data_IF_560644267544
#
_entry.id   IF_560644267544
#
_cell.length_a   1.000
_cell.length_b   1.000
_cell.length_c   1.000
_cell.angle_alpha   90.00
_cell.angle_beta   90.00
_cell.angle_gamma   90.00
#
_symmetry.space_group_name_H-M   'P 1'
#
loop_
_entity.id
_entity.type
_entity.pdbx_description
1 polymer ?
#
# COMPACT_ATOMS: atom_id res chain seq x y z
N UNK A 1 13.05 -7.99 -13.11
CA UNK A 1 12.92 -7.34 -14.25
C UNK A 1 11.50 -6.53 -14.77
N UNK A 2 11.23 -5.31 -14.73
CA UNK A 2 9.84 -5.39 -15.64
C UNK A 2 9.39 -4.87 -16.70
N UNK A 3 10.57 -5.30 -17.68
CA UNK A 3 10.15 -5.25 -19.18
C UNK A 3 8.69 -5.79 -19.67
N UNK A 4 8.33 -5.17 -20.85
CA UNK A 4 7.60 -5.79 -21.36
C UNK A 4 8.08 -7.68 -21.58
N UNK A 5 6.54 -8.34 -21.74
CA UNK A 5 7.14 -9.78 -22.41
C UNK A 5 7.48 -10.00 -23.79
N UNK A 6 8.68 -11.07 -23.58
CA UNK A 6 9.60 -11.14 -25.07
C UNK A 6 11.02 -10.10 -24.83
N UNK A 7 10.80 -9.23 -24.15
CA UNK A 7 11.85 -7.95 -23.93
C UNK A 7 13.26 -8.49 -24.14
N UNK A 8 13.13 -9.27 -22.52
CA UNK A 8 14.34 -9.98 -22.25
C UNK A 8 14.81 -11.12 -23.24
N UNK A 9 13.76 -11.70 -23.66
CA UNK A 9 14.28 -12.41 -25.02
C UNK A 9 14.59 -12.43 -26.12
N UNK A 10 14.20 -11.25 -26.10
CA UNK A 10 15.04 -10.65 -27.32
C UNK A 10 16.84 -10.48 -28.05
N UNK A 11 17.01 -10.14 -26.06
CA UNK A 11 18.52 -9.65 -25.64
C UNK A 11 19.21 -11.28 -25.34
N UNK A 12 18.46 -12.03 -25.20
CA UNK A 12 18.65 -13.35 -24.60
C UNK A 12 19.28 -13.33 -22.89
N UNK A 13 18.34 -12.46 -22.47
CA UNK A 13 18.63 -12.24 -20.66
C UNK A 13 17.09 -12.54 -20.06
N UNK A 14 16.60 -13.63 -21.04
CA UNK A 14 15.42 -14.47 -20.13
C UNK A 14 15.89 -15.01 -19.49
N UNK A 15 15.33 -15.71 -18.22
CA UNK A 15 15.17 -16.84 -17.54
C UNK A 15 16.20 -18.03 -18.34
N UNK A 16 15.20 -18.95 -19.44
CA UNK A 16 15.58 -19.86 -20.00
C UNK A 16 16.96 -19.69 -20.68
N UNK A 17 17.49 -18.73 -20.89
CA UNK A 17 18.81 -18.10 -21.92
C UNK A 17 19.72 -18.50 -20.05
N UNK A 18 19.89 -17.07 -19.10
CA UNK A 18 20.29 -17.06 -18.39
C UNK A 18 20.98 -18.45 -17.89
N UNK A 19 19.42 -18.91 -16.96
CA UNK A 19 19.98 -20.54 -16.42
C UNK A 19 20.63 -21.26 -17.22
N UNK A 20 20.92 -21.65 -18.42
CA UNK A 20 22.04 -22.03 -18.73
C UNK A 20 23.28 -22.18 -18.38
N UNK A 21 23.56 -20.80 -18.30
CA UNK A 21 25.25 -20.12 -17.61
C UNK A 21 24.77 -19.99 -15.94
N UNK A 22 23.50 -19.97 -15.32
CA UNK A 22 23.14 -20.08 -13.91
C UNK A 22 22.48 -21.12 -13.19
N UNK A 23 22.09 -22.09 -13.32
CA UNK A 23 21.13 -23.14 -12.91
C UNK A 23 20.45 -22.52 -11.73
N UNK A 24 20.91 -21.86 -10.62
CA UNK A 24 21.05 -21.42 -9.58
C UNK A 24 20.76 -20.28 -9.39
N UNK A 25 19.75 -19.55 -10.98
CA UNK A 25 19.18 -18.16 -11.00
C UNK A 25 17.76 -18.36 -10.35
N UNK A 26 17.80 -17.11 -9.83
CA UNK A 26 15.90 -16.89 -9.07
C UNK A 26 15.87 -15.64 -10.24
N UNK A 27 14.75 -15.29 -11.06
CA UNK A 27 14.30 -14.63 -11.89
C UNK A 27 13.13 -14.21 -11.33
N UNK A 28 12.98 -12.82 -11.23
CA UNK A 28 11.39 -12.24 -10.58
C UNK A 28 11.04 -11.03 -12.21
N UNK A 29 10.17 -11.80 -12.81
CA UNK A 29 9.59 -10.86 -14.19
C UNK A 29 8.05 -10.18 -13.52
N UNK A 30 7.56 -8.75 -13.09
CA UNK A 30 7.09 -7.99 -12.66
C UNK A 30 6.29 -7.22 -14.09
N UNK A 31 5.28 -7.36 -14.64
CA UNK A 31 4.46 -6.88 -16.17
C UNK A 31 2.83 -6.45 -15.04
N UNK A 32 2.03 -5.72 -16.28
CA UNK A 32 1.09 -5.70 -15.82
C UNK A 32 0.27 -6.58 -15.72
N UNK A 33 0.59 -7.81 -16.94
CA UNK A 33 -0.26 -9.01 -16.99
C UNK A 33 -0.45 -10.07 -16.86
N UNK A 34 0.72 -10.62 -16.95
CA UNK A 34 1.91 -11.71 -16.67
C UNK A 34 2.82 -11.54 -18.23
N UNK A 35 3.76 -13.01 -17.92
CA UNK A 35 4.11 -13.56 -19.17
C UNK A 35 3.61 -13.94 -20.73
N UNK A 36 2.26 -14.53 -20.34
CA UNK A 36 1.91 -15.08 -21.03
C UNK A 36 -0.19 -14.21 -21.29
N UNK A 37 -1.15 -15.46 -21.95
CA UNK A 37 -2.16 -14.67 -21.72
C UNK A 37 -2.45 -13.97 -22.91
N UNK A 38 -4.07 -13.63 -23.02
CA UNK A 38 -4.52 -12.67 -23.97
C UNK A 38 -4.26 -11.61 -24.02
N UNK A 39 -3.48 -11.06 -22.67
CA UNK A 39 -3.21 -9.74 -22.45
C UNK A 39 -1.86 -9.46 -22.60
N UNK A 40 -0.87 -10.43 -22.32
CA UNK A 40 0.42 -10.38 -22.15
C UNK A 40 1.29 -9.71 -22.74
N UNK A 41 1.06 -9.20 -23.86
CA UNK A 41 1.42 -8.42 -24.82
C UNK A 41 1.43 -6.48 -24.47
N UNK A 42 0.52 -6.52 -23.62
CA UNK A 42 0.01 -5.43 -23.37
C UNK A 42 0.71 -4.79 -21.91
N UNK A 43 0.79 -3.16 -22.46
CA UNK A 43 1.79 -2.63 -21.24
C UNK A 43 0.77 -2.02 -20.52
N UNK A 44 0.95 -2.14 -19.63
CA UNK A 44 0.34 -1.05 -18.07
C UNK A 44 1.27 -0.19 -17.35
N UNK A 45 0.56 0.65 -16.09
CA UNK A 45 0.93 1.39 -15.51
C UNK A 45 -0.17 1.45 -13.99
N UNK A 46 0.39 1.82 -12.75
CA UNK A 46 -0.54 2.11 -11.60
C UNK A 46 -1.85 2.40 -12.05
N UNK A 47 -2.05 3.78 -12.81
CA UNK A 47 -3.27 4.13 -12.54
C UNK A 47 -4.58 3.15 -13.73
N UNK A 48 -3.91 2.43 -14.80
CA UNK A 48 -4.45 1.68 -15.81
C UNK A 48 -4.69 0.30 -15.02
N UNK A 49 -3.91 -0.29 -14.11
CA UNK A 49 -4.05 -1.50 -13.30
C UNK A 49 -5.33 -1.30 -12.24
N UNK A 50 -4.87 0.04 -11.61
CA UNK A 50 -6.02 0.46 -10.82
C UNK A 50 -7.50 0.23 -11.29
N UNK A 51 -7.66 0.98 -12.32
CA UNK A 51 -8.78 0.86 -13.07
C UNK A 51 -9.55 -0.19 -13.46
N UNK A 52 -8.54 -1.47 -14.20
CA UNK A 52 -8.84 -2.60 -14.54
C UNK A 52 -9.50 -3.29 -13.65
N UNK A 53 -8.15 -3.44 -12.30
CA UNK A 53 -8.67 -4.34 -11.20
C UNK A 53 -9.45 -4.00 -10.43
N UNK A 54 -10.50 -3.18 -10.56
CA UNK A 54 -11.57 -2.54 -9.82
C UNK A 54 -11.32 -1.67 -8.70
N UNK A 55 -9.79 -0.94 -8.56
CA UNK A 55 -9.87 -0.32 -7.34
C UNK A 55 -10.28 1.20 -7.27
N UNK A 56 -10.36 1.52 -8.52
CA UNK A 56 -10.83 2.75 -8.76
C UNK A 56 -12.92 2.73 -9.03
N UNK A 57 -13.41 1.10 -9.01
CA UNK A 57 -14.96 1.61 -8.71
C UNK A 57 -15.32 1.35 -7.31
N UNK A 58 -14.76 1.43 -6.45
CA UNK A 58 -14.78 1.30 -4.80
C UNK A 58 -13.96 2.43 -3.75
N UNK A 59 -13.16 3.29 -4.94
CA UNK A 59 -12.36 4.55 -4.33
C UNK A 59 -13.36 5.69 -4.83
N UNK A 60 -13.48 6.20 -3.75
CA UNK A 60 -13.59 7.87 -3.89
C UNK A 60 -15.43 8.36 -3.25
N UNK A 61 -16.19 9.00 -3.47
CA UNK A 61 -16.96 8.95 -3.09
C UNK A 61 -18.29 8.62 -3.59
N UNK A 62 -19.46 8.35 -2.96
CA UNK A 62 -20.12 7.06 -3.51
C UNK A 62 -20.57 7.98 -5.01
N UNK A 63 -21.32 9.30 -5.25
CA UNK A 63 -21.45 9.81 -6.73
C UNK A 63 -20.79 10.27 -7.10
N UNK A 64 -19.26 10.31 -6.78
CA UNK A 64 -18.41 10.82 -7.47
C UNK A 64 -17.33 10.23 -8.48
N UNK A 65 -17.23 10.84 -9.36
CA UNK A 65 -15.96 10.65 -10.44
C UNK A 65 -15.19 9.26 -9.77
N UNK A 66 -15.32 8.36 -10.76
CA UNK A 66 -14.51 7.56 -10.86
C UNK A 66 -12.64 8.04 -10.48
N UNK A 67 -12.19 7.81 -8.71
CA UNK A 67 -10.14 8.25 -8.57
C UNK A 67 -9.68 7.32 -8.02
N UNK A 68 -8.57 7.59 -8.37
CA UNK A 68 -7.19 6.66 -7.87
C UNK A 68 -6.87 6.54 -6.37
N UNK A 69 -6.31 5.78 -6.10
CA UNK A 69 -5.20 5.80 -4.68
C UNK A 69 -4.52 6.82 -5.08
N UNK A 70 -4.62 7.82 -4.07
CA UNK A 70 -3.73 8.85 -3.84
C UNK A 70 -1.71 8.21 -4.09
N UNK A 71 -1.98 7.01 -3.57
CA UNK A 71 -0.22 6.27 -3.89
C UNK A 71 -0.50 5.51 -4.79
N UNK A 72 0.45 5.14 -5.70
CA UNK A 72 0.63 3.94 -6.46
C UNK A 72 0.73 2.47 -6.01
N UNK A 73 -0.55 2.60 -5.97
CA UNK A 73 -0.77 0.77 -5.03
C UNK A 73 -0.16 -0.23 -5.90
N UNK A 74 -0.71 -0.09 -6.80
CA UNK A 74 -0.43 -1.75 -8.05
C UNK A 74 0.91 -1.67 -7.89
N UNK A 75 1.77 -0.75 -7.99
CA UNK A 75 3.38 -0.49 -8.01
C UNK A 75 3.73 -1.39 -6.95
N UNK A 76 3.71 -0.35 -5.94
CA UNK A 76 4.16 -1.09 -4.48
C UNK A 76 3.95 -2.21 -4.26
N UNK A 77 2.69 -2.48 -4.37
CA UNK A 77 2.03 -4.16 -3.71
C UNK A 77 2.87 -5.38 -4.50
N UNK A 78 3.03 -5.35 -6.26
CA UNK A 78 3.91 -5.88 -6.96
C UNK A 78 5.15 -5.96 -6.76
N UNK A 79 5.56 -5.31 -6.49
CA UNK A 79 7.03 -4.83 -6.00
C UNK A 79 7.31 -6.00 -4.54
N UNK A 80 6.20 -5.76 -3.58
CA UNK A 80 6.54 -6.39 -2.73
C UNK A 80 6.39 -8.08 -2.72
N UNK A 81 5.33 -8.05 -3.24
CA UNK A 81 5.18 -9.87 -3.87
C UNK A 81 6.46 -10.15 -4.30
N UNK A 82 7.02 -9.63 -5.90
CA UNK A 82 8.09 -10.10 -6.12
C UNK A 82 9.87 -9.84 -5.09
N UNK A 83 9.70 -8.90 -4.02
CA UNK A 83 10.54 -9.51 -3.12
C UNK A 83 10.50 -10.44 -2.49
N UNK A 84 8.71 -10.93 -1.99
CA UNK A 84 8.10 -11.96 -0.91
C UNK A 84 8.24 -13.40 -1.65
N UNK A 85 8.54 -13.40 -3.05
CA UNK A 85 8.43 -14.46 -4.00
C UNK A 85 9.95 -14.91 -4.11
N UNK A 86 10.92 -13.79 -4.68
CA UNK A 86 12.24 -13.97 -4.60
C UNK A 86 12.83 -14.83 -3.11
N UNK A 87 12.59 -14.24 -2.28
CA UNK A 87 12.90 -14.98 -1.22
C UNK A 87 12.67 -16.07 -0.79
N UNK A 88 11.64 -16.67 -0.92
CA UNK A 88 11.09 -17.86 -1.23
C UNK A 88 12.26 -18.37 -2.21
N UNK A 89 11.84 -18.01 -3.47
CA UNK A 89 13.13 -18.78 -4.08
C UNK A 89 14.15 -18.95 -3.68
N UNK A 90 15.04 -18.22 -3.32
CA UNK A 90 16.10 -18.20 -2.52
C UNK A 90 16.29 -19.13 -2.05
N UNK A 91 15.48 -19.43 -0.57
CA UNK A 91 15.53 -20.32 0.25
C UNK A 91 15.40 -21.93 -0.02
N UNK A 92 14.14 -21.67 -1.03
CA UNK A 92 13.91 -23.24 -2.20
C UNK A 92 15.57 -23.54 -2.33
N UNK A 93 15.91 -22.66 -3.14
CA UNK A 93 17.44 -22.90 -4.00
C UNK A 93 18.62 -23.40 -3.07
N UNK A 94 18.46 -22.89 -1.87
CA UNK A 94 19.78 -23.47 -0.35
C UNK A 94 19.89 -24.78 -0.27
N UNK A 95 18.37 -25.75 -0.53
CA UNK A 95 18.10 -26.78 -0.28
C UNK A 95 18.98 -27.72 -1.47
N UNK A 96 19.82 -27.10 -2.59
CA UNK A 96 20.32 -27.76 -3.46
C UNK A 96 19.51 -27.73 -4.94
N UNK A 97 17.79 -27.47 -4.27
CA UNK A 97 16.98 -27.10 -5.60
C UNK A 97 17.64 -25.96 -7.13
N UNK A 98 17.14 -26.39 -8.24
CA UNK A 98 17.24 -25.17 -9.26
C UNK A 98 16.61 -23.93 -8.93
N UNK A 99 17.48 -22.99 -9.55
CA UNK A 99 16.67 -21.53 -9.47
C UNK A 99 15.03 -21.54 -10.03
N UNK A 100 14.87 -20.64 -10.02
CA UNK A 100 13.34 -20.77 -10.35
C UNK A 100 12.76 -19.06 -11.24
N UNK A 101 11.87 -19.15 -12.24
CA UNK A 101 11.20 -18.19 -12.56
C UNK A 101 10.03 -17.67 -12.33
N UNK A 102 9.85 -16.30 -11.59
CA UNK A 102 8.41 -15.89 -10.99
C UNK A 102 7.58 -14.82 -11.42
N UNK A 103 7.15 -15.21 -12.28
CA UNK A 103 5.76 -14.05 -12.76
C UNK A 103 5.09 -13.48 -11.71
N UNK A 104 5.26 -12.06 -11.81
CA UNK A 104 4.28 -11.53 -11.02
C UNK A 104 3.54 -10.30 -12.00
N UNK A 105 2.16 -11.04 -12.32
CA UNK A 105 1.38 -9.89 -12.75
C UNK A 105 0.80 -9.14 -11.68
N UNK A 106 0.89 -7.52 -11.92
CA UNK A 106 0.49 -6.35 -11.04
C UNK A 106 -1.13 -6.29 -11.50
N UNK A 107 -1.77 -6.76 -12.85
CA UNK A 107 -3.07 -7.47 -12.37
C UNK A 107 -3.53 -8.24 -11.51
N UNK A 108 -3.08 -9.09 -10.78
CA UNK A 108 -3.05 -10.91 -10.04
C UNK A 108 -2.66 -9.96 -8.96
N UNK A 109 -1.76 -9.20 -8.18
CA UNK A 109 -1.48 -8.63 -7.23
C UNK A 109 -2.22 -7.59 -6.53
N UNK A 110 -3.01 -6.65 -7.83
CA UNK A 110 -3.81 -5.59 -7.34
C UNK A 110 -5.40 -6.50 -6.97
N UNK A 111 -5.67 -8.06 -7.68
CA UNK A 111 -6.89 -8.25 -7.27
C UNK A 111 -6.63 -9.15 -5.63
N UNK A 112 -5.47 -9.73 -5.62
CA UNK A 112 -5.20 -10.32 -4.38
C UNK A 112 -5.55 -9.32 -3.11
N UNK A 113 -4.71 -7.91 -3.24
CA UNK A 113 -4.66 -7.30 -1.74
C UNK A 113 -6.19 -6.38 -1.64
N UNK A 114 -7.22 -6.37 -3.08
CA UNK A 114 -8.43 -6.34 -2.81
C UNK A 114 -9.43 -7.66 -2.35
N UNK A 115 -8.91 -8.06 -1.62
CA UNK A 115 -9.52 -9.73 -1.22
C UNK A 115 -10.77 -9.31 0.03
N UNK A 116 -10.71 -7.97 0.42
CA UNK A 116 -12.11 -7.76 1.21
C UNK A 116 -13.42 -7.39 0.28
N UNK A 117 -13.13 -6.54 -1.25
CA UNK A 117 -13.97 -6.28 -1.81
C UNK A 117 -14.48 -7.76 -3.37
N UNK A 118 -13.30 -8.50 -3.15
CA UNK A 118 -13.47 -9.88 -4.22
C UNK A 118 -14.57 -10.79 -3.13
N UNK A 119 -14.13 -11.28 -2.10
CA UNK A 119 -14.72 -12.04 -1.30
C UNK A 119 -16.11 -11.81 -1.09
N UNK A 120 -16.24 -9.93 -0.92
CA UNK A 120 -17.95 -9.53 -1.02
C UNK A 120 -19.08 -10.02 -2.21
N UNK A 121 -18.08 -9.71 -3.38
CA UNK A 121 -18.33 -10.08 -4.62
C UNK A 121 -18.67 -11.40 -4.92
N UNK A 122 -17.73 -12.35 -4.23
CA UNK A 122 -18.11 -13.75 -4.83
C UNK A 122 -19.57 -14.30 -3.55
N UNK A 123 -19.57 -13.22 -2.40
CA UNK A 123 -20.57 -14.24 -1.19
C UNK A 123 -21.64 -13.57 -1.95
N UNK A 124 -21.83 -12.60 -2.42
CA UNK A 124 -23.24 -12.02 -2.89
C UNK A 124 -23.61 -12.08 -4.25
N UNK A 125 -22.78 -12.10 -5.02
CA UNK A 125 -22.98 -12.12 -6.89
C UNK A 125 -22.80 -10.49 -6.94
N UNK A 126 -22.91 -9.42 -6.00
CA UNK A 126 -23.17 -8.13 -6.19
C UNK A 126 -21.75 -6.86 -6.56
N UNK A 127 -21.37 -6.18 -7.16
CA UNK A 127 -20.35 -5.22 -6.94
C UNK A 127 -20.14 -4.67 -6.05
N UNK A 128 -19.16 -4.55 -5.14
CA UNK A 128 -19.00 -3.55 -4.42
C UNK A 128 -18.84 -2.07 -4.74
N UNK A 129 -19.19 -0.95 -3.71
CA UNK A 129 -19.45 0.49 -4.40
C UNK A 129 -19.07 1.16 -3.50
N UNK A 130 -18.56 2.23 -4.19
CA UNK A 130 -17.82 3.98 -3.58
C UNK A 130 -18.60 4.07 -1.98
N UNK A 131 -17.64 3.94 -0.97
CA UNK A 131 -18.42 4.49 0.20
C UNK A 131 -17.97 5.79 1.02
N UNK A 132 -16.88 6.68 0.18
CA UNK A 132 -16.07 7.73 0.46
C UNK A 132 -15.25 7.08 1.45
N UNK A 133 -15.25 7.17 3.10
CA UNK A 133 -14.01 7.02 3.86
C UNK A 133 -14.32 5.88 4.98
N UNK A 134 -16.18 5.33 4.35
CA UNK A 134 -16.81 4.90 5.25
C UNK A 134 -16.58 3.07 4.55
N UNK A 135 -16.53 1.96 6.10
CA UNK A 135 -16.02 0.82 5.51
C UNK A 135 -17.06 -0.14 5.65
N UNK A 136 -16.99 -0.80 4.82
CA UNK A 136 -18.76 -1.68 4.00
C UNK A 136 -18.72 -2.43 5.49
N UNK A 137 -18.39 -3.16 6.53
CA UNK A 137 -18.88 -3.98 7.33
C UNK A 137 -19.33 -3.40 8.38
N UNK A 138 -18.51 -1.99 8.91
CA UNK A 138 -17.87 -1.77 10.19
C UNK A 138 -18.34 -0.19 10.21
N UNK A 139 -19.51 0.32 11.48
CA UNK A 139 -19.91 1.82 11.25
C UNK A 139 -19.97 1.86 13.43
N UNK A 140 -19.18 2.88 13.64
CA UNK A 140 -18.66 4.08 12.92
C UNK A 140 -17.15 3.69 12.40
N UNK A 141 -17.11 3.92 11.00
CA UNK A 141 -15.46 3.62 10.69
C UNK A 141 -15.40 4.41 9.70
N UNK A 142 -14.97 5.64 9.60
CA UNK A 142 -14.85 6.49 8.37
C UNK A 142 -14.28 7.94 9.17
N UNK A 143 -14.27 8.57 8.36
CA UNK A 143 -13.69 10.35 8.94
C UNK A 143 -14.80 10.96 9.19
N UNK A 144 -14.82 11.86 9.79
CA UNK A 144 -16.18 12.68 10.79
C UNK A 144 -15.68 14.03 10.17
N UNK A 145 -16.41 15.27 10.03
CA UNK A 145 -15.98 16.17 10.05
C UNK A 145 -16.18 16.81 11.28
N UNK A 146 -15.43 17.64 11.70
CA UNK A 146 -15.56 18.60 13.15
C UNK A 146 -15.22 20.54 12.65
N UNK A 147 -15.13 21.57 13.84
CA UNK A 147 -15.03 22.69 13.12
C UNK A 147 -14.44 23.05 12.71
N UNK A 148 -13.22 22.63 12.48
CA UNK A 148 -11.84 22.78 11.82
C UNK A 148 -11.29 22.03 11.27
N UNK A 149 -11.68 21.08 10.74
CA UNK A 149 -10.88 19.78 10.17
C UNK A 149 -11.80 18.46 10.17
N UNK A 150 -10.89 17.65 9.84
CA UNK A 150 -11.50 16.04 9.80
C UNK A 150 -10.66 15.05 10.48
N UNK A 151 -11.47 14.26 11.06
CA UNK A 151 -10.57 12.89 11.95
C UNK A 151 -11.41 12.07 11.60
N UNK A 152 -10.33 10.62 11.69
CA UNK A 152 -11.26 9.14 11.41
C UNK A 152 -11.48 8.83 12.62
N UNK A 153 -12.45 8.26 12.97
CA UNK A 153 -12.96 7.44 13.67
C UNK A 153 -13.25 5.56 13.80
N UNK A 154 -12.83 4.47 14.73
CA UNK A 154 -13.30 3.25 13.86
C UNK A 154 -13.15 2.45 15.17
N UNK A 155 -14.83 2.55 15.40
CA UNK A 155 -15.62 1.81 16.59
C UNK A 155 -16.29 0.43 16.09
N UNK A 156 -15.99 -0.49 15.20
CA UNK A 156 -16.03 -1.24 14.77
C UNK A 156 -16.58 -2.88 15.43
N UNK A 157 -16.65 -2.74 17.04
CA UNK A 157 -16.91 -3.62 17.56
C UNK A 157 -18.25 -3.41 18.59
N UNK A 158 -19.11 -3.96 19.36
CA UNK A 158 -19.75 -3.47 20.20
C UNK A 158 -19.33 -2.82 21.58
N UNK A 159 -18.27 -2.99 22.07
CA UNK A 159 -17.67 -2.35 23.10
C UNK A 159 -16.78 -1.08 22.52
N UNK A 160 -16.51 -0.70 21.59
CA UNK A 160 -16.02 0.64 21.15
C UNK A 160 -16.89 1.04 21.03
N UNK A 161 -18.25 0.67 20.25
CA UNK A 161 -19.80 1.09 20.15
C UNK A 161 -20.16 1.93 21.27
N UNK A 162 -20.54 1.31 22.34
CA UNK A 162 -20.51 1.48 23.64
C UNK A 162 -20.14 2.91 23.79
N UNK A 163 -18.73 2.76 24.02
CA UNK A 163 -17.65 4.15 24.40
C UNK A 163 -18.10 5.11 23.41
N UNK A 164 -18.37 5.01 21.71
CA UNK A 164 -18.87 6.54 21.47
C UNK A 164 -19.80 7.05 21.68
N UNK A 165 -21.17 6.31 21.68
CA UNK A 165 -22.32 6.62 22.38
C UNK A 165 -22.24 7.24 23.72
N UNK A 166 -21.22 6.63 24.83
CA UNK A 166 -20.77 7.41 25.63
C UNK A 166 -20.50 9.01 25.47
N UNK A 167 -18.92 9.07 24.58
CA UNK A 167 -18.24 9.88 24.59
C UNK A 167 -19.10 11.05 23.56
N UNK A 168 -19.67 10.85 22.82
CA UNK A 168 -20.69 11.77 21.83
C UNK A 168 -21.82 12.57 23.03
N UNK A 169 -22.58 11.56 24.23
CA UNK A 169 -23.15 12.15 25.25
C UNK A 169 -25.02 11.46 24.54
N UNK A 170 -24.71 10.80 23.59
CA UNK A 170 -25.95 9.73 23.26
C UNK A 170 -25.83 8.59 23.52
N UNK A 171 -26.35 8.21 24.74
CA UNK A 171 -26.49 6.75 25.34
C UNK A 171 -27.78 5.69 24.50
N UNK A 172 -28.40 6.32 24.20
CA UNK A 172 -29.74 6.10 23.78
C UNK A 172 -29.50 4.95 22.74
N UNK A 173 -28.13 5.60 21.83
CA UNK A 173 -28.07 5.06 20.43
C UNK A 173 -27.61 3.43 20.89
N UNK A 174 -27.35 3.11 21.55
CA UNK A 174 -26.67 1.86 22.11
C UNK A 174 -27.87 0.97 22.12
N UNK A 175 -28.88 1.26 22.74
CA UNK A 175 -30.48 0.18 22.42
C UNK A 175 -31.17 0.63 21.49
N UNK A 176 -30.86 1.39 20.29
CA UNK A 176 -31.42 1.57 18.76
C UNK A 176 -31.37 0.59 18.60
N UNK A 177 -32.42 -0.28 18.22
CA UNK A 177 -32.76 -1.37 16.98
C UNK A 177 -31.86 -1.27 15.74
N UNK A 178 -31.84 0.11 15.28
CA UNK A 178 -31.03 0.18 13.94
C UNK A 178 -29.71 0.18 14.02
N UNK A 179 -28.92 -0.03 15.54
CA UNK A 179 -27.56 0.25 15.67
C UNK A 179 -26.86 -0.83 16.68
N UNK A 180 -28.29 -1.85 17.16
CA UNK A 180 -27.43 -3.14 18.21
C UNK A 180 -26.57 -3.52 18.16
N UNK A 181 -26.30 -4.09 16.33
CA UNK A 181 -25.44 -4.76 16.24
C UNK A 181 -24.16 -4.20 15.02
N UNK A 182 -23.01 -4.95 14.99
CA UNK A 182 -21.87 -4.19 14.10
C UNK A 182 -22.70 -4.15 12.55
N UNK A 183 -23.60 -5.39 12.04
CA UNK A 183 -23.76 -5.53 10.89
C UNK A 183 -25.48 -4.33 10.86
N UNK A 184 -26.12 -4.53 11.95
CA UNK A 184 -27.32 -3.13 11.74
C UNK A 184 -26.77 -2.14 11.07
N UNK A 185 -25.46 -1.40 11.89
CA UNK A 185 -24.98 -0.25 12.08
C UNK A 185 -24.32 0.30 10.69
N UNK A 186 -23.56 -0.77 10.23
CA UNK A 186 -23.34 -0.93 8.66
C UNK A 186 -24.11 -0.79 7.76
N UNK A 187 -24.95 -1.63 7.67
CA UNK A 187 -26.34 -1.49 6.89
C UNK A 187 -27.32 -0.04 7.13
N UNK A 188 -26.95 0.37 8.18
CA UNK A 188 -27.74 1.58 8.70
C UNK A 188 -26.77 2.81 8.75
N UNK A 189 -25.79 2.72 8.45
CA UNK A 189 -24.32 3.54 8.45
C UNK A 189 -24.94 4.86 8.17
N UNK A 190 -25.41 5.30 6.80
CA UNK A 190 -25.73 6.75 6.46
C UNK A 190 -27.06 7.62 7.20
N UNK A 191 -28.21 6.58 8.02
CA UNK A 191 -28.54 7.39 9.10
C UNK A 191 -27.55 7.50 10.09
N UNK A 192 -27.32 6.46 10.64
CA UNK A 192 -26.09 6.93 11.67
C UNK A 192 -25.40 7.39 11.46
N UNK A 193 -25.07 8.33 10.49
CA UNK A 193 -23.68 9.37 10.21
C UNK A 193 -24.77 10.78 10.28
N UNK A 194 -26.32 10.35 9.99
CA UNK A 194 -26.69 11.61 9.87
C UNK A 194 -26.96 12.47 11.30
N UNK A 195 -27.03 11.24 12.45
CA UNK A 195 -27.18 11.83 14.04
C UNK A 195 -25.86 11.97 14.28
N UNK A 196 -24.65 11.35 13.86
CA UNK A 196 -23.42 12.00 14.41
C UNK A 196 -22.70 13.10 13.98
N UNK A 197 -23.04 13.52 12.53
CA UNK A 197 -22.02 14.50 11.96
C UNK A 197 -22.83 16.04 12.71
N UNK A 198 -23.68 16.31 13.19
CA UNK A 198 -23.99 17.54 14.31
C UNK A 198 -23.57 17.57 15.45
N UNK A 199 -23.04 16.32 15.88
CA UNK A 199 -22.85 16.70 17.28
C UNK A 199 -21.05 16.71 16.91
N UNK A 200 -20.74 15.49 16.07
CA UNK A 200 -19.24 16.34 15.55
C UNK A 200 -18.84 17.38 15.32
N UNK A 201 -20.05 17.81 14.62
CA UNK A 201 -19.80 19.49 14.26
C UNK A 201 -19.25 21.03 15.15
N UNK A 202 -19.55 20.26 16.64
CA UNK A 202 -19.70 21.27 18.06
C UNK A 202 -18.31 21.17 17.86
N UNK A 203 -17.05 20.26 18.04
CA UNK A 203 -16.22 20.77 18.78
C UNK A 203 -14.88 20.81 18.12
N UNK A 204 -13.88 21.03 17.98
CA UNK A 204 -12.28 21.20 17.33
C UNK A 204 -11.83 19.34 17.08
N UNK A 205 -11.22 19.46 16.30
CA UNK A 205 -10.54 17.69 16.05
C UNK A 205 -9.90 17.64 17.33
N UNK A 206 -8.94 18.21 17.91
CA UNK A 206 -7.85 18.11 19.05
C UNK A 206 -8.93 17.52 20.79
N UNK A 207 -10.35 18.20 20.44
CA UNK A 207 -11.24 17.90 21.64
C UNK A 207 -11.50 16.16 21.17
N UNK A 208 -11.96 16.03 20.03
CA UNK A 208 -12.42 14.69 19.55
C UNK A 208 -11.45 13.68 19.84
N UNK A 209 -10.45 13.97 19.80
CA UNK A 209 -9.34 12.79 19.82
C UNK A 209 -8.83 13.12 21.34
N UNK A 210 -8.81 14.12 22.13
CA UNK A 210 -8.69 13.58 23.74
C UNK A 210 -9.97 13.07 24.35
N UNK A 211 -10.88 13.07 23.84
CA UNK A 211 -12.37 12.72 24.22
C UNK A 211 -12.17 10.88 23.86
N UNK A 212 -11.84 10.43 22.45
CA UNK A 212 -11.26 9.33 22.11
C UNK A 212 -10.88 8.50 22.50
N UNK A 213 -9.75 9.29 22.49
CA UNK A 213 -8.34 8.57 22.93
C UNK A 213 -8.45 8.05 24.90
N UNK A 214 -9.04 9.01 25.51
CA UNK A 214 -9.27 8.77 26.91
C UNK A 214 -10.21 7.55 27.02
N UNK A 215 -11.25 7.74 25.85
CA UNK A 215 -12.79 6.21 25.84
C UNK A 215 -11.52 5.09 25.77
N UNK A 216 -10.39 5.45 25.14
CA UNK A 216 -10.02 4.02 24.26
C UNK A 216 -10.30 3.96 23.06
N UNK A 217 -10.87 4.50 22.28
CA UNK A 217 -11.70 4.27 20.91
C UNK A 217 -10.23 4.66 19.86
N UNK A 218 -10.05 4.04 19.21
CA UNK A 218 -9.31 4.41 17.87
C UNK A 218 -10.13 5.70 16.84
N UNK A 219 -8.74 6.39 17.67
CA UNK A 219 -9.56 7.81 16.00
C UNK A 219 -7.49 9.01 15.55
N UNK A 220 -8.29 9.12 14.91
CA UNK A 220 -6.59 9.75 14.55
C UNK A 220 -7.02 11.44 13.56
N UNK A 221 -6.02 12.24 13.29
CA UNK A 221 -6.55 13.32 12.33
C UNK A 221 -6.00 13.14 11.36
N UNK A 222 -6.38 13.53 10.58
CA UNK A 222 -6.25 13.48 9.16
C UNK A 222 -4.93 14.41 8.42
N UNK A 223 -3.86 13.71 8.73
CA UNK A 223 -2.67 14.82 8.28
C UNK A 223 -2.45 14.51 6.94
N UNK A 224 -1.39 15.62 6.79
CA UNK A 224 -0.68 15.84 5.34
C UNK A 224 0.49 14.99 5.97
N UNK A 225 1.17 14.82 4.64
CA UNK A 225 2.63 14.50 4.79
C UNK A 225 3.51 15.37 5.44
N UNK A 226 3.35 16.50 5.77
CA UNK A 226 4.57 17.31 7.23
C UNK A 226 4.11 17.06 7.92
N UNK A 227 2.81 17.29 8.47
CA UNK A 227 2.46 16.12 10.07
C UNK A 227 2.35 15.20 10.16
N UNK A 228 2.25 14.17 9.05
CA UNK A 228 2.57 12.85 9.27
C UNK A 228 4.18 12.53 9.92
N UNK A 229 4.72 12.81 8.74
CA UNK A 229 6.58 13.26 9.08
C UNK A 229 7.06 13.61 10.33
N UNK A 230 6.65 14.32 10.69
CA UNK A 230 6.40 15.49 12.21
C UNK A 230 6.08 14.59 13.28
N UNK A 231 5.56 13.51 12.72
CA UNK A 231 4.98 12.92 14.33
C UNK A 231 5.59 12.41 15.25
N UNK A 232 5.65 12.39 16.28
CA UNK A 232 6.34 11.90 17.39
C UNK A 232 6.81 10.14 17.66
N UNK A 233 6.13 9.74 16.89
CA UNK A 233 6.68 8.37 16.76
C UNK A 233 7.33 7.95 15.35
N UNK A 234 7.00 8.69 14.33
CA UNK A 234 7.92 8.45 13.28
C UNK A 234 9.30 9.04 13.55
N UNK A 235 9.45 10.35 15.04
CA UNK A 235 10.84 10.38 15.48
C UNK A 235 11.55 9.46 15.92
N UNK A 236 10.48 8.82 16.64
CA UNK A 236 10.94 7.68 17.80
C UNK A 236 11.66 6.49 17.35
N UNK A 237 10.39 6.05 16.09
CA UNK A 237 10.76 5.23 14.95
C UNK A 237 12.47 5.10 13.76
N UNK A 238 12.57 6.55 13.98
CA UNK A 238 14.00 6.48 13.45
C UNK A 238 13.52 6.67 11.56
N UNK A 239 12.38 6.51 11.31
CA UNK A 239 12.49 6.65 10.24
C UNK A 239 12.32 7.54 8.79
N UNK A 240 12.82 8.66 9.25
CA UNK A 240 13.47 9.71 8.21
C UNK A 240 14.79 9.46 8.42
N UNK A 241 15.94 9.85 7.71
CA UNK A 241 16.86 9.93 7.31
C UNK A 241 17.73 10.82 6.17
N UNK A 242 18.83 11.93 6.38
CA UNK A 242 19.56 12.53 5.79
C UNK A 242 20.10 12.07 4.80
N UNK A 243 20.20 12.34 3.59
CA UNK A 243 21.15 11.75 2.70
C UNK A 243 21.92 12.53 1.52
N UNK A 244 23.13 12.60 1.62
CA UNK A 244 23.82 13.62 0.37
C UNK A 244 23.76 12.95 -0.95
N UNK A 245 23.01 13.49 -1.78
CA UNK A 245 22.91 13.00 -3.37
C UNK A 245 24.40 13.80 -3.87
N UNK A 246 24.74 12.67 -4.99
CA UNK A 246 25.63 13.23 -5.76
C UNK A 246 26.27 14.50 -6.68
N UNK A 247 25.05 15.06 -6.55
CA UNK A 247 24.81 16.79 -7.28
C UNK A 247 25.10 17.20 -6.21
N UNK A 248 25.68 16.97 -4.71
CA UNK A 248 26.15 17.82 -3.54
C UNK A 248 24.41 18.52 -3.01
N UNK A 249 23.33 18.17 -2.93
CA UNK A 249 22.01 18.38 -2.20
C UNK A 249 21.73 17.53 -1.54
N UNK A 250 21.38 18.28 -0.04
CA UNK A 250 21.09 17.68 1.14
C UNK A 250 19.60 17.20 1.20
N UNK A 251 19.47 15.65 1.21
CA UNK A 251 17.81 15.46 1.14
C UNK A 251 16.92 15.04 2.56
N UNK A 252 16.60 13.91 2.71
CA UNK A 252 15.59 13.35 3.18
C UNK A 252 14.66 12.14 2.18
N UNK A 253 15.20 11.35 3.23
CA UNK A 253 13.97 9.85 2.40
C UNK A 253 13.26 9.26 4.13
N UNK A 254 12.35 8.11 3.39
CA UNK A 254 11.31 7.32 4.65
C UNK A 254 12.30 5.88 3.98
N UNK A 255 13.48 5.67 5.06
CA UNK A 255 13.67 4.36 4.96
C UNK A 255 13.32 2.95 5.18
N UNK A 256 13.89 1.83 5.13
CA UNK A 256 13.03 0.39 5.20
C UNK A 256 11.96 0.42 6.92
N UNK A 257 10.60 0.10 6.42
CA UNK A 257 10.00 0.28 7.91
C UNK A 257 10.31 -0.95 8.76
N UNK A 258 11.11 -2.30 8.04
CA UNK A 258 11.35 -2.79 8.58
C UNK A 258 12.77 -2.95 9.66
N UNK A 259 12.55 -3.85 11.24
CA UNK A 259 13.33 -3.88 12.05
C UNK A 259 13.61 -5.14 12.19
N UNK A 260 14.81 -5.72 12.26
CA UNK A 260 15.39 -7.49 12.41
C UNK A 260 16.31 -6.91 13.97
N UNK A 261 16.07 -7.68 14.42
CA UNK A 261 16.31 -7.41 16.10
C UNK A 261 16.90 -6.07 16.64
N UNK A 262 15.46 -5.81 16.26
CA UNK A 262 15.30 -3.96 16.86
C UNK A 262 15.83 -2.94 16.11
N UNK A 263 17.21 -3.24 15.25
CA UNK A 263 17.82 -2.93 14.46
C UNK A 263 17.16 -2.42 12.97
N UNK A 264 17.34 -0.83 13.13
CA UNK A 264 16.72 -0.26 11.83
C UNK A 264 17.86 -0.46 10.52
N UNK A 265 16.77 -0.30 9.47
CA UNK A 265 17.68 -0.99 8.41
C UNK A 265 18.32 0.82 7.06
N UNK A 266 19.08 1.43 7.99
CA UNK A 266 19.53 2.48 7.04
C UNK A 266 19.52 2.42 5.61
N UNK A 267 19.63 3.60 4.62
CA UNK A 267 19.99 3.94 3.35
C UNK A 267 21.78 4.12 3.42
N UNK A 268 22.33 2.74 2.81
CA UNK A 268 23.94 2.68 2.93
C UNK A 268 24.51 3.39 1.82
N UNK A 269 23.75 3.65 1.00
CA UNK A 269 24.44 4.63 -0.88
C UNK A 269 22.99 5.19 -0.97
N UNK A 270 22.89 6.49 -1.38
CA UNK A 270 22.17 7.21 -1.98
C UNK A 270 21.89 6.86 -3.27
N UNK A 271 20.90 7.46 -3.86
CA UNK A 271 20.85 6.94 -5.37
C UNK A 271 21.92 7.81 -6.04
N UNK A 272 22.15 6.70 -7.06
CA UNK A 272 23.36 7.32 -7.56
C UNK A 272 23.25 8.46 -8.64
N UNK A 273 24.60 9.13 -9.22
CA UNK A 273 24.59 9.44 -10.97
C UNK A 273 24.48 8.44 -11.75
N UNK A 274 24.31 8.81 -13.22
CA UNK A 274 24.42 8.12 -13.94
C UNK A 274 25.68 8.00 -14.33
N UNK A 275 26.02 6.63 -14.31
CA UNK A 275 27.23 6.53 -14.82
C UNK A 275 28.66 5.78 -13.19
N UNK A 276 27.80 6.21 -12.01
CA UNK A 276 28.78 6.63 -11.12
C UNK A 276 29.71 5.65 -10.46
N UNK A 277 28.87 4.36 -10.64
CA UNK A 277 29.46 2.78 -10.28
C UNK A 277 29.77 2.00 -11.48
N UNK A 278 29.96 2.87 -12.88
CA UNK A 278 30.37 1.97 -13.78
C UNK A 278 31.45 0.98 -14.04
N UNK A 279 32.36 1.77 -13.82
CA UNK A 279 34.02 1.62 -13.75
C UNK A 279 34.00 0.70 -12.68
N UNK A 280 33.63 0.94 -11.17
CA UNK A 280 33.09 -0.20 -10.24
C UNK A 280 32.85 -1.45 -10.73
N UNK A 281 31.81 -1.32 -11.07
CA UNK A 281 31.25 -3.08 -11.60
C UNK A 281 32.16 -3.56 -12.74
N UNK A 282 32.52 -3.04 -14.00
CA UNK A 282 33.23 -3.08 -14.66
C UNK A 282 34.74 -3.85 -14.34
N UNK A 283 35.56 -3.52 -13.53
CA UNK A 283 36.47 -3.87 -12.38
C UNK A 283 36.33 -4.81 -12.01
N UNK A 284 35.01 -5.09 -11.46
CA UNK A 284 34.98 -6.65 -10.39
C UNK A 284 34.65 -7.77 -11.39
N UNK A 285 34.14 -7.37 -12.33
CA UNK A 285 33.77 -8.27 -13.26
C UNK A 285 34.84 -8.90 -14.09
N UNK A 286 36.42 -7.89 -14.20
CA UNK A 286 37.12 -8.19 -14.52
C UNK A 286 36.97 -7.75 -16.73
N UNK A 287 36.37 -6.76 -16.62
CA UNK A 287 36.03 -5.74 -17.93
C UNK A 287 37.14 -4.69 -17.82
N UNK A 288 37.20 -4.28 -19.53
CA UNK A 288 37.66 -2.69 -19.39
C UNK A 288 37.24 -1.58 -19.16
N UNK A 289 37.17 -0.50 -18.58
CA UNK A 289 36.15 0.21 -18.37
C UNK A 289 35.56 1.47 -19.43
N UNK A 290 34.71 1.68 -19.35
CA UNK A 290 33.86 2.67 -21.05
C UNK A 290 35.46 3.31 -21.12
N UNK A 291 35.64 4.30 -20.62
CA UNK A 291 37.21 4.83 -21.11
C UNK A 291 38.02 4.09 -21.98
N UNK A 292 38.29 2.84 -22.27
CA UNK A 292 39.16 1.96 -22.92
C UNK A 292 38.73 1.30 -24.28
N UNK A 293 37.42 1.48 -23.60
CA UNK A 293 36.63 1.11 -25.14
C UNK A 293 36.21 1.58 -26.52
N UNK A 294 36.47 3.33 -25.87
CA UNK A 294 36.56 3.86 -27.25
C UNK A 294 37.88 4.55 -27.78
N UNK A 295 38.90 3.95 -27.67
CA UNK A 295 40.01 3.32 -28.03
C UNK A 295 40.13 2.76 -29.34
#
# INVERSE_FOLDING_TARGET
>A
ENYRPGIMKRYKLDHASLARENPKLVMVSMSAFGQDGPRGQEGGFDLTLQAIAGVMSVTGEPDGAPVKCGVPLCDFVTGLYGAYAAVCALRKGQNGEKGSHIDVPMLATSLAVAALQTSEYFGTGKDPRKLGSAHPRNAPYQAFRATDGWFALAAGNPRLWQRVCETVEMPELESDERFASTTLRAKNQTELLKLLEPVFAKRSVEDWLGRFGKAGVPCAPINSYSQALADPQVAHLGLVQEIDLPSGTRTRTVISPMRIDSEIMPVRRPPPAIGEHSDEILRELGLKGAAAAAE
#
